data_IF_263811170361
#
_entry.id   IF_263811170361
#
_cell.length_a   1.000
_cell.length_b   1.000
_cell.length_c   1.000
_cell.angle_alpha   90.00
_cell.angle_beta   90.00
_cell.angle_gamma   90.00
#
_symmetry.space_group_name_H-M   'P 1'
#
loop_
_entity.id
_entity.type
_entity.pdbx_description
1 polymer ?
#
# COMPACT_ATOMS: atom_id res chain seq x y z
N UNK A 1 -37.17 -1.87 14.55
CA UNK A 1 -36.04 -1.71 15.12
C UNK A 1 -35.03 -1.21 14.01
N UNK A 2 -34.26 -0.45 14.06
CA UNK A 2 -33.33 0.25 13.37
C UNK A 2 -32.28 -0.41 13.01
N UNK A 3 -32.15 -0.97 11.97
CA UNK A 3 -30.76 -1.63 11.61
C UNK A 3 -29.87 -0.62 10.82
N UNK A 4 -29.31 0.80 11.39
CA UNK A 4 -27.63 0.86 10.70
C UNK A 4 -26.99 0.28 10.43
N UNK A 5 -27.39 0.11 8.94
CA UNK A 5 -26.46 -1.59 8.40
C UNK A 5 -25.30 -1.19 8.41
N UNK A 6 -24.48 -2.30 9.61
CA UNK A 6 -23.37 -2.58 9.30
C UNK A 6 -22.45 -2.27 7.97
N UNK A 7 -21.62 -1.12 7.03
CA UNK A 7 -20.96 -1.70 6.31
C UNK A 7 -20.37 -2.74 5.69
N UNK A 8 -20.44 -2.67 4.58
CA UNK A 8 -19.63 -4.02 4.08
C UNK A 8 -18.28 -3.77 4.10
N UNK A 9 -17.74 -3.87 5.21
CA UNK A 9 -16.18 -3.52 4.98
C UNK A 9 -15.21 -4.47 4.32
N UNK A 10 -15.47 -5.33 3.68
CA UNK A 10 -14.74 -6.61 3.06
C UNK A 10 -14.83 -5.41 1.48
N UNK A 11 -15.80 -4.88 1.29
CA UNK A 11 -16.21 -4.40 -0.41
C UNK A 11 -15.19 -2.65 0.32
N UNK A 12 -15.66 -2.08 1.09
CA UNK A 12 -14.63 -0.67 1.37
C UNK A 12 -13.34 -0.56 1.31
N UNK A 13 -12.84 -2.30 2.27
CA UNK A 13 -11.85 -2.74 1.76
C UNK A 13 -10.82 -2.71 0.32
N UNK A 14 -11.73 -3.51 -0.43
CA UNK A 14 -11.66 -3.84 -1.61
C UNK A 14 -11.22 -2.31 -2.30
N UNK A 15 -12.10 -1.48 -1.93
CA UNK A 15 -12.24 -0.20 -2.90
C UNK A 15 -11.68 0.54 -2.82
N UNK A 16 -10.84 0.34 -1.21
CA UNK A 16 -9.70 1.26 -0.97
C UNK A 16 -7.94 0.64 -1.29
N UNK A 17 -8.35 -0.64 -1.42
CA UNK A 17 -6.83 -1.27 -2.21
C UNK A 17 -7.25 -0.76 -3.85
N UNK A 18 -8.05 -1.46 -4.29
CA UNK A 18 -8.36 0.06 -5.71
C UNK A 18 -7.80 1.52 -6.42
N UNK A 19 -8.45 1.91 -5.44
CA UNK A 19 -7.83 3.39 -5.03
C UNK A 19 -6.30 3.76 -5.22
N UNK A 20 -5.63 2.48 -4.14
CA UNK A 20 -4.12 2.46 -4.24
C UNK A 20 -3.90 2.38 -5.58
N UNK A 21 -4.26 1.28 -6.05
CA UNK A 21 -3.48 0.28 -7.38
C UNK A 21 -3.91 1.27 -8.72
N UNK A 22 -5.15 2.01 -9.04
CA UNK A 22 -5.58 3.02 -9.47
C UNK A 22 -4.84 4.89 -9.59
N UNK A 23 -4.26 4.56 -8.53
CA UNK A 23 -3.24 6.21 -7.77
C UNK A 23 -2.49 6.06 -9.07
N UNK A 24 -2.06 7.47 -9.84
CA UNK A 24 -1.17 8.52 -10.62
C UNK A 24 -0.77 9.39 -9.58
N UNK A 25 0.35 9.57 -9.96
CA UNK A 25 1.03 11.00 -9.10
C UNK A 25 0.14 12.37 -9.52
N UNK A 26 -0.25 12.02 -10.67
CA UNK A 26 -1.36 12.97 -11.23
C UNK A 26 -2.62 13.46 -10.54
N UNK A 27 -3.03 12.29 -9.37
CA UNK A 27 -4.24 12.45 -9.12
C UNK A 27 -4.45 13.24 -8.09
N UNK A 28 -6.26 14.01 -7.47
CA UNK A 28 -6.14 14.47 -6.25
C UNK A 28 -5.40 14.69 -5.07
N UNK A 29 -4.91 15.22 -4.38
CA UNK A 29 -4.28 15.21 -3.09
C UNK A 29 -5.12 14.61 -2.11
N UNK A 30 -6.69 14.06 -1.99
CA UNK A 30 -7.32 13.83 -1.22
C UNK A 30 -8.12 13.06 -1.51
N UNK A 31 -7.32 12.06 -2.34
CA UNK A 31 -8.41 10.54 -2.82
C UNK A 31 -8.17 9.60 -1.42
N UNK A 32 -7.11 9.65 -0.88
CA UNK A 32 -7.43 9.15 0.62
C UNK A 32 -8.24 9.12 1.72
N UNK A 33 -8.70 10.52 1.88
CA UNK A 33 -9.69 11.03 2.65
C UNK A 33 -11.28 10.05 2.69
N UNK A 34 -11.39 9.31 1.89
CA UNK A 34 -12.98 8.85 1.60
C UNK A 34 -12.56 7.29 2.22
N UNK A 35 -11.45 6.69 2.44
CA UNK A 35 -11.20 5.59 3.12
C UNK A 35 -10.27 5.73 4.57
N UNK A 36 -9.60 6.77 4.96
CA UNK A 36 -8.37 6.83 5.92
C UNK A 36 -8.85 7.73 7.01
N UNK A 37 -9.02 7.75 8.32
CA UNK A 37 -9.37 8.49 9.14
C UNK A 37 -8.29 10.08 9.39
N UNK A 38 -8.27 11.13 9.92
CA UNK A 38 -7.51 12.07 9.57
C UNK A 38 -6.18 12.39 10.85
N UNK A 39 -6.59 11.29 11.44
CA UNK A 39 -5.74 11.04 12.67
C UNK A 39 -5.27 9.70 12.96
N UNK A 40 -4.81 8.98 11.68
CA UNK A 40 -4.83 7.20 11.65
C UNK A 40 -3.31 7.00 12.25
N UNK A 41 -3.57 6.05 12.69
CA UNK A 41 -2.18 5.46 13.45
C UNK A 41 -1.85 3.99 12.39
N UNK A 42 -0.47 3.99 12.19
CA UNK A 42 0.24 2.80 11.96
C UNK A 42 1.39 2.23 12.59
N UNK A 43 1.20 1.22 12.75
CA UNK A 43 2.13 0.17 13.78
C UNK A 43 2.84 1.25 15.34
N UNK A 44 1.03 1.24 15.79
CA UNK A 44 1.38 2.61 16.76
C UNK A 44 2.34 3.84 16.92
N UNK A 45 2.41 4.25 15.82
CA UNK A 45 3.05 5.76 15.36
C UNK A 45 1.60 6.17 15.13
N UNK A 46 1.37 7.59 15.36
CA UNK A 46 0.34 8.35 14.91
C UNK A 46 1.13 9.09 13.61
N UNK A 47 0.26 8.40 12.70
CA UNK A 47 0.88 9.20 11.47
C UNK A 47 -0.03 10.54 11.21
N UNK A 48 -1.52 10.23 10.67
CA UNK A 48 -2.25 11.26 10.04
C UNK A 48 -2.21 10.75 8.66
N UNK A 49 -3.21 11.75 8.10
CA UNK A 49 -3.48 10.99 7.10
C UNK A 49 -2.63 11.58 5.53
N UNK A 50 -1.68 12.76 5.97
CA UNK A 50 -0.80 13.37 4.95
C UNK A 50 1.03 12.24 5.22
N UNK A 51 0.80 11.67 6.60
CA UNK A 51 2.44 11.07 6.53
C UNK A 51 1.99 9.60 6.21
N UNK A 52 0.74 8.88 6.24
CA UNK A 52 -0.20 7.62 5.84
C UNK A 52 0.44 7.28 4.54
N UNK A 53 -0.27 9.19 3.52
CA UNK A 53 -0.11 8.48 2.24
C UNK A 53 1.09 8.81 1.53
N UNK A 54 2.35 9.72 2.65
CA UNK A 54 3.40 9.51 1.61
C UNK A 54 4.15 8.41 2.45
N UNK A 55 3.65 7.38 3.45
CA UNK A 55 3.89 6.21 3.54
C UNK A 55 3.75 5.26 2.27
N UNK A 56 2.69 5.10 1.76
CA UNK A 56 2.19 4.54 0.62
C UNK A 56 2.70 5.06 -0.67
N UNK A 57 2.73 6.26 -0.59
CA UNK A 57 3.51 6.58 -2.16
C UNK A 57 4.29 6.07 -2.46
N UNK A 58 5.39 6.39 -0.99
CA UNK A 58 6.89 5.86 -1.12
C UNK A 58 7.08 4.12 -1.27
N UNK A 59 6.00 3.60 -0.56
CA UNK A 59 6.21 2.25 -0.50
C UNK A 59 5.79 1.32 -2.07
N UNK A 60 4.86 2.41 -2.60
CA UNK A 60 4.27 1.63 -3.95
C UNK A 60 5.03 2.44 -5.29
N UNK A 61 6.13 3.60 -4.79
CA UNK A 61 6.84 4.12 -6.02
C UNK A 61 7.21 3.44 -6.76
N UNK A 62 6.98 2.25 -6.99
CA UNK A 62 7.68 1.62 -8.44
C UNK A 62 6.18 1.59 -9.22
N UNK A 63 5.90 2.52 -10.38
CA UNK A 63 4.69 2.23 -11.23
C UNK A 63 4.33 1.28 -11.85
N UNK A 64 4.38 0.17 -10.87
CA UNK A 64 4.44 -1.20 -11.75
C UNK A 64 4.38 -2.36 -10.42
N UNK A 65 3.93 -1.96 -9.30
CA UNK A 65 3.96 -2.64 -7.97
C UNK A 65 2.61 -3.18 -8.13
N UNK A 66 2.23 -4.92 -8.55
CA UNK A 66 0.86 -4.91 -8.33
C UNK A 66 0.27 -5.40 -6.65
N UNK A 67 -1.06 -5.15 -6.66
CA UNK A 67 -1.54 -5.68 -5.22
C UNK A 67 -2.44 -6.76 -5.39
N UNK A 68 -2.74 -7.73 -4.70
CA UNK A 68 -3.49 -8.69 -4.78
C UNK A 68 -3.38 -8.77 -3.11
N UNK A 69 -5.14 -8.96 -2.98
CA UNK A 69 -5.81 -9.63 -1.78
C UNK A 69 -5.59 -10.99 -1.44
N UNK A 70 -4.79 -11.75 -1.13
CA UNK A 70 -5.07 -12.94 -1.27
C UNK A 70 -5.99 -13.79 -0.42
N UNK A 71 -5.88 -13.30 1.03
CA UNK A 71 -6.69 -13.60 1.85
C UNK A 71 -7.34 -12.25 2.75
N UNK A 72 -8.55 -12.13 2.73
CA UNK A 72 -9.48 -10.78 3.71
C UNK A 72 -10.75 -11.32 4.64
N UNK A 73 -10.08 -11.50 5.97
CA UNK A 73 -11.19 -11.77 6.66
C UNK A 73 -12.33 -10.96 7.67
N UNK A 74 -13.02 -9.89 8.07
CA UNK A 74 -13.58 -9.17 8.42
C UNK A 74 -14.49 -9.67 9.72
N UNK A 75 -14.11 -8.93 10.70
CA UNK A 75 -14.81 -9.51 12.02
C UNK A 75 -15.36 -7.74 12.72
N UNK A 76 -16.43 -7.57 13.11
CA UNK A 76 -16.72 -6.64 13.01
C UNK A 76 -16.30 -5.01 12.66
N UNK A 77 -15.54 -4.44 13.47
CA UNK A 77 -14.91 -2.78 13.00
C UNK A 77 -13.28 -2.94 12.47
N UNK A 78 -12.87 -4.98 12.48
CA UNK A 78 -11.76 -4.89 12.03
C UNK A 78 -11.67 -5.97 10.38
N UNK A 79 -10.53 -5.45 9.99
CA UNK A 79 -10.50 -6.36 8.65
C UNK A 79 -9.14 -6.63 8.67
N UNK A 80 -8.91 -8.08 8.60
CA UNK A 80 -7.15 -8.90 8.24
C UNK A 80 -7.56 -9.02 6.90
N UNK A 81 -6.06 -8.92 6.35
CA UNK A 81 -5.70 -9.11 4.42
C UNK A 81 -4.33 -9.93 4.83
N UNK A 82 -3.96 -10.63 3.89
CA UNK A 82 -3.26 -11.15 3.19
C UNK A 82 -2.78 -10.43 2.36
N UNK A 83 -1.85 -9.34 1.82
CA UNK A 83 -1.44 -8.77 0.84
C UNK A 83 -0.76 -9.40 -0.10
N UNK A 84 -0.12 -9.63 -1.47
CA UNK A 84 0.65 -9.97 -2.31
C UNK A 84 0.88 -8.79 -2.81
N UNK A 85 2.39 -8.39 -2.72
CA UNK A 85 2.84 -6.73 -3.53
C UNK A 85 3.65 -8.04 -4.81
N UNK A 86 3.25 -7.85 -6.20
CA UNK A 86 4.38 -8.07 -7.17
C UNK A 86 5.24 -7.20 -8.15
N UNK A 87 6.56 -7.05 -7.10
CA UNK A 87 7.11 -6.27 -7.31
C UNK A 87 8.21 -6.13 -8.50
N UNK A 88 8.67 -5.18 -9.21
CA UNK A 88 9.67 -5.60 -10.21
C UNK A 88 11.02 -5.60 -10.25
N UNK A 89 11.79 -6.18 -10.54
CA UNK A 89 13.37 -5.64 -10.05
C UNK A 89 14.01 -4.50 -10.21
N UNK A 90 13.06 -3.86 -11.15
CA UNK A 90 13.55 -2.38 -11.75
C UNK A 90 13.41 -1.28 -10.11
N UNK A 91 13.50 -2.10 -9.16
CA UNK A 91 12.92 -1.10 -7.77
C UNK A 91 14.41 -0.77 -7.07
N UNK A 92 14.64 0.87 -7.68
CA UNK A 92 16.16 0.93 -6.83
C UNK A 92 15.66 1.72 -5.32
N UNK A 93 14.61 1.58 -4.91
CA UNK A 93 14.37 1.81 -3.40
C UNK A 93 12.77 1.46 -3.05
N UNK A 94 12.71 1.26 -2.18
CA UNK A 94 11.10 0.78 -1.27
C UNK A 94 11.64 1.41 0.42
N UNK A 95 10.53 1.27 0.95
CA UNK A 95 10.97 1.58 2.65
C UNK A 95 11.82 2.95 3.05
N UNK A 96 11.96 3.77 2.09
CA UNK A 96 12.92 4.96 2.63
C UNK A 96 14.77 4.38 2.27
N UNK A 97 14.83 3.18 1.97
CA UNK A 97 16.37 2.54 1.33
C UNK A 97 16.68 2.87 0.52
N UNK A 98 16.83 3.88 -0.42
CA UNK A 98 18.03 3.85 -2.05
C UNK A 98 19.11 2.65 -1.88
N UNK A 99 19.07 1.84 -2.71
CA UNK A 99 19.96 0.73 -3.02
C UNK A 99 20.69 0.73 -4.00
N UNK A 100 20.82 2.51 -4.72
CA UNK A 100 21.60 2.67 -5.87
C UNK A 100 22.30 3.93 -5.02
N UNK A 101 23.65 3.71 -5.36
CA UNK A 101 24.73 5.10 -5.36
C UNK A 101 24.10 5.98 -6.11
N UNK A 102 24.06 7.39 -6.34
CA UNK A 102 23.61 8.47 -6.97
C UNK A 102 24.53 8.96 -8.64
N UNK A 103 25.77 7.78 -8.36
CA UNK A 103 26.06 7.61 -9.54
C UNK A 103 25.83 6.45 -10.41
N UNK A 104 25.63 5.05 -10.20
CA UNK A 104 25.12 4.06 -10.67
C UNK A 104 23.65 4.46 -10.76
N UNK A 105 22.73 5.11 -11.62
CA UNK A 105 21.49 5.39 -12.09
C UNK A 105 21.96 5.05 -13.82
N UNK A 106 22.06 3.96 -14.03
CA UNK A 106 21.40 3.79 -15.53
C UNK A 106 19.78 3.33 -16.01
N UNK A 107 19.59 4.64 -16.54
CA UNK A 107 18.46 4.16 -17.08
C UNK A 107 18.31 3.48 -18.22
N UNK A 108 19.46 2.56 -19.02
CA UNK A 108 19.44 2.10 -19.87
C UNK A 108 20.53 0.45 -19.82
N UNK A 109 20.70 -0.67 -20.11
CA UNK A 109 22.20 -1.82 -19.93
C UNK A 109 23.07 -0.99 -21.03
N UNK A 110 24.02 -1.13 -20.38
CA UNK A 110 25.33 -0.82 -21.09
C UNK A 110 25.50 -0.87 -22.82
N UNK A 111 24.40 -1.59 -23.10
CA UNK A 111 24.22 -2.14 -24.39
C UNK A 111 23.01 -1.25 -25.53
N UNK A 112 23.12 -0.22 -24.73
CA UNK A 112 21.54 0.54 -25.25
C UNK A 112 20.66 -0.24 -26.17
N UNK A 113 20.07 -1.41 -25.32
CA UNK A 113 19.05 -2.01 -25.63
C UNK A 113 18.05 -1.57 -24.72
N UNK A 114 16.65 -1.14 -25.48
CA UNK A 114 15.41 -1.70 -24.17
C UNK A 114 15.45 -2.95 -23.70
N UNK A 115 15.30 -3.31 -22.28
CA UNK A 115 15.68 -4.69 -21.90
C UNK A 115 14.31 -5.32 -21.94
N UNK A 116 14.97 -6.62 -22.82
CA UNK A 116 13.19 -7.32 -23.05
C UNK A 116 12.88 -7.44 -21.66
N UNK A 117 11.32 -8.03 -21.32
CA UNK A 117 10.78 -8.05 -20.88
C UNK A 117 10.78 -9.32 -20.27
N UNK A 118 12.01 -9.40 -19.20
CA UNK A 118 12.66 -10.67 -18.68
C UNK A 118 11.92 -10.53 -17.48
N UNK A 119 11.39 -11.71 -17.19
CA UNK A 119 9.64 -11.86 -15.87
C UNK A 119 10.90 -12.15 -14.58
N UNK A 120 11.18 -11.18 -13.82
CA UNK A 120 12.00 -10.66 -12.93
C UNK A 120 11.31 -9.74 -11.84
N UNK A 121 10.08 -10.72 -11.96
CA UNK A 121 9.04 -9.26 -10.44
C UNK A 121 9.32 -11.15 -9.51
N UNK A 122 9.47 -10.17 -8.23
CA UNK A 122 9.17 -10.57 -7.01
C UNK A 122 8.10 -10.83 -5.81
N UNK A 123 7.60 -11.45 -5.46
CA UNK A 123 6.58 -11.17 -4.62
C UNK A 123 7.31 -11.12 -2.85
N UNK A 124 6.56 -10.15 -2.27
CA UNK A 124 6.33 -9.18 -1.22
C UNK A 124 4.92 -9.89 -0.63
N UNK A 125 5.03 -10.29 0.92
CA UNK A 125 3.08 -10.40 1.72
C UNK A 125 3.63 -9.84 2.39
N UNK A 126 2.31 -9.31 2.68
CA UNK A 126 1.92 -8.38 4.72
C UNK A 126 0.97 -9.19 4.71
N UNK A 127 0.61 -9.45 6.08
CA UNK A 127 0.06 -9.42 7.06
C UNK A 127 -0.33 -8.51 7.53
N UNK A 128 -1.81 -7.72 7.69
CA UNK A 128 -2.09 -6.37 7.81
C UNK A 128 -3.57 -6.48 8.54
N UNK A 129 -3.61 -5.85 9.50
CA UNK A 129 -5.11 -5.77 10.24
C UNK A 129 -5.15 -4.41 10.26
N UNK A 130 -6.36 -3.74 10.00
CA UNK A 130 -7.48 -2.58 9.84
C UNK A 130 -7.76 -2.50 11.23
N UNK A 131 -8.21 -1.68 11.45
CA UNK A 131 -9.35 -0.90 12.62
C UNK A 131 -9.99 -0.22 12.16
N UNK A 132 -11.48 -0.11 11.22
CA UNK A 132 -12.18 0.56 11.14
C UNK A 132 -12.82 1.43 12.18
N UNK A 133 -13.08 2.77 11.94
CA UNK A 133 -13.86 3.83 12.73
C UNK A 133 -15.01 4.73 12.00
N UNK A 134 -16.21 5.00 12.54
CA UNK A 134 -16.74 5.92 12.28
C UNK A 134 -15.99 7.76 12.14
N UNK A 135 -15.88 8.09 11.40
CA UNK A 135 -15.03 9.27 11.40
C UNK A 135 -16.47 10.73 11.38
N UNK A 136 -16.19 11.57 12.54
CA UNK A 136 -17.07 12.34 13.49
C UNK A 136 -17.94 13.56 12.20
N UNK A 137 -16.24 13.96 11.21
CA UNK A 137 -17.51 14.95 10.30
C UNK A 137 -18.24 14.28 9.29
N UNK A 138 -18.01 12.76 8.81
CA UNK A 138 -18.54 12.63 7.70
C UNK A 138 -19.11 11.64 7.67
N UNK A 139 -19.36 11.00 9.14
CA UNK A 139 -19.87 9.75 9.20
C UNK A 139 -19.69 8.22 8.49
N UNK A 140 -18.70 8.55 7.81
CA UNK A 140 -17.94 7.19 7.48
C UNK A 140 -17.41 6.52 7.85
N UNK A 141 -17.46 4.55 7.56
CA UNK A 141 -16.36 4.06 8.27
C UNK A 141 -15.03 4.22 7.33
N UNK A 142 -13.81 4.70 8.30
CA UNK A 142 -12.50 4.95 7.93
C UNK A 142 -11.71 4.09 8.55
N UNK A 143 -10.44 3.61 7.87
CA UNK A 143 -9.45 3.33 8.82
C UNK A 143 -8.94 4.04 9.79
N UNK A 144 -9.00 3.83 10.49
CA UNK A 144 -8.22 4.82 12.00
C UNK A 144 -6.78 3.94 12.52
N UNK A 145 -6.92 2.51 12.51
CA UNK A 145 -5.57 1.85 12.97
C UNK A 145 -4.97 1.05 12.11
N UNK A 146 -3.65 0.70 12.33
CA UNK A 146 -3.13 -0.43 10.81
C UNK A 146 -2.08 -0.89 11.85
N UNK A 147 -2.02 -2.11 11.76
CA UNK A 147 -0.83 -3.44 12.41
C UNK A 147 -0.52 -4.18 10.75
N UNK A 148 0.65 -3.67 11.12
CA UNK A 148 1.55 -4.66 9.77
C UNK A 148 2.59 -5.18 10.08
N UNK A 149 2.87 -6.31 9.17
CA UNK A 149 3.88 -6.98 9.26
C UNK A 149 4.15 -7.60 7.43
N UNK A 150 5.66 -7.62 7.01
CA UNK A 150 6.06 -7.72 5.52
C UNK A 150 7.15 -8.47 5.75
N UNK A 151 6.89 -9.48 4.73
CA UNK A 151 8.16 -10.80 4.74
C UNK A 151 9.32 -9.54 3.63
N UNK A 152 9.96 -8.90 4.32
CA UNK A 152 11.45 -7.73 3.77
C UNK A 152 12.26 -8.93 2.87
N UNK A 153 12.05 -9.94 3.52
CA UNK A 153 13.38 -11.04 3.25
C UNK A 153 13.42 -10.68 1.41
N UNK A 154 12.48 -11.04 0.77
CA UNK A 154 12.66 -10.83 -1.14
C UNK A 154 13.18 -9.72 -1.63
N UNK A 155 12.95 -8.31 -0.71
CA UNK A 155 13.07 -7.67 -0.88
C UNK A 155 14.99 -7.38 -1.00
N UNK A 156 15.31 -7.98 0.10
CA UNK A 156 17.21 -7.67 0.62
C UNK A 156 17.91 -8.53 -0.60
N UNK A 157 17.07 -9.58 -0.78
CA UNK A 157 17.89 -10.80 -2.14
C UNK A 157 17.93 -10.23 -3.39
N UNK A 158 16.99 -9.40 -3.62
CA UNK A 158 16.86 -8.75 -4.86
C UNK A 158 16.82 -7.30 -5.23
N UNK A 159 17.04 -6.71 -4.42
CA UNK A 159 17.53 -5.31 -4.54
C UNK A 159 18.79 -5.13 -3.91
N UNK A 160 19.26 -5.47 -2.91
CA UNK A 160 20.62 -5.53 -2.70
C UNK A 160 21.80 -6.04 -3.17
#
# INVERSE_FOLDING_TARGET
MSSSSVPDLAQLYRDYIAAITEFDATTSPDWLSNFVHVDVVHNSRPLGIQQYRALITSNISAPRTGITVEKLIVQDDHVSARLRFTVPHTCDSHLGHSLVAAGGRVHTAPDGRAGKRDDHSFDIFEHVIYQYAVDETDRKWKIKEVWSIADIEPMKKNCI
#
